data_IF_362727645936
#
_entry.id   IF_362727645936
#
_cell.length_a   1.000
_cell.length_b   1.000
_cell.length_c   1.000
_cell.angle_alpha   90.00
_cell.angle_beta   90.00
_cell.angle_gamma   90.00
#
_symmetry.space_group_name_H-M   'P 1'
#
loop_
_entity.id
_entity.type
_entity.pdbx_description
1 polymer ?
#
# COMPACT_ATOMS: atom_id res chain seq x y z
N UNK A 1 1.09 -14.87 23.00
CA UNK A 1 1.49 -14.47 21.43
C UNK A 1 0.65 -13.59 20.97
N UNK A 2 1.02 -12.70 20.59
CA UNK A 2 -0.02 -11.49 19.54
C UNK A 2 0.23 -12.18 18.35
N UNK A 3 -0.71 -12.20 17.52
CA UNK A 3 -0.28 -12.94 15.62
C UNK A 3 0.48 -11.87 15.58
N UNK A 4 1.38 -12.20 15.47
CA UNK A 4 2.16 -11.15 14.92
C UNK A 4 1.91 -11.18 13.30
N UNK A 5 1.59 -9.88 12.81
CA UNK A 5 0.82 -9.33 11.23
C UNK A 5 2.34 -9.17 10.71
N UNK A 6 2.08 -10.57 9.98
CA UNK A 6 3.44 -10.77 8.65
C UNK A 6 4.31 -9.74 8.33
N UNK A 7 5.07 -9.40 8.66
CA UNK A 7 5.80 -8.31 7.76
C UNK A 7 6.29 -8.33 6.30
N UNK A 8 6.22 -9.52 5.68
CA UNK A 8 6.15 -9.76 4.52
C UNK A 8 4.65 -9.43 3.78
N UNK A 9 4.08 -9.41 4.66
CA UNK A 9 1.84 -9.41 4.17
C UNK A 9 2.04 -7.37 3.84
N UNK A 10 2.67 -6.52 4.70
CA UNK A 10 2.65 -5.72 4.93
C UNK A 10 3.50 -5.03 3.73
N UNK A 11 4.64 -5.49 3.47
CA UNK A 11 5.76 -4.77 2.14
C UNK A 11 4.79 -5.46 1.30
N UNK A 12 4.37 -6.55 0.64
CA UNK A 12 2.92 -6.69 -0.05
C UNK A 12 2.41 -5.66 -0.35
N UNK A 13 1.67 -5.68 0.93
CA UNK A 13 0.64 -4.41 0.31
C UNK A 13 1.13 -3.08 0.16
N UNK A 14 1.81 -2.48 0.47
CA UNK A 14 2.81 -1.59 0.37
C UNK A 14 3.20 -1.71 -1.21
N UNK A 15 4.13 -2.48 -1.74
CA UNK A 15 4.11 -3.05 -3.01
C UNK A 15 3.15 -2.42 -3.97
N UNK A 16 1.79 -3.26 -3.64
CA UNK A 16 0.86 -3.30 -4.67
C UNK A 16 0.13 -1.87 -4.97
N UNK A 17 0.52 -0.90 -3.59
CA UNK A 17 -0.18 0.28 -3.50
C UNK A 17 0.91 0.88 -4.87
N UNK A 18 2.16 1.00 -4.69
CA UNK A 18 2.98 1.80 -5.29
C UNK A 18 2.71 1.16 -7.27
N UNK A 19 2.71 -0.06 -6.98
CA UNK A 19 2.21 -0.63 -8.38
C UNK A 19 0.67 0.00 -9.18
N UNK A 20 -0.14 -0.19 -8.30
CA UNK A 20 -1.17 0.73 -8.82
C UNK A 20 -1.49 2.25 -8.83
N UNK A 21 -0.19 3.31 -8.55
CA UNK A 21 -0.28 4.12 -8.83
C UNK A 21 0.61 4.37 -9.79
N UNK A 22 1.37 3.75 -10.16
CA UNK A 22 2.41 3.22 -11.73
C UNK A 22 1.08 3.28 -12.69
N UNK A 23 0.46 2.35 -12.46
CA UNK A 23 -0.51 2.16 -13.29
C UNK A 23 -2.08 3.25 -13.59
N UNK A 24 -1.32 4.23 -13.42
CA UNK A 24 -2.29 5.49 -12.64
C UNK A 24 -3.90 5.35 -12.19
N UNK A 25 -3.80 4.18 -11.62
CA UNK A 25 -5.47 4.10 -10.77
C UNK A 25 -5.15 5.20 -9.38
N UNK A 26 -6.78 5.34 -9.18
CA UNK A 26 -6.85 6.26 -7.67
C UNK A 26 -6.51 5.48 -6.83
N UNK A 27 -6.38 6.54 -5.69
CA UNK A 27 -6.25 5.85 -4.82
C UNK A 27 -7.67 5.33 -3.94
N UNK A 28 -8.43 5.50 -4.87
CA UNK A 28 -9.57 5.42 -4.23
C UNK A 28 -9.82 3.48 -4.46
N UNK A 29 -8.94 3.13 -5.32
CA UNK A 29 -8.93 1.32 -5.86
C UNK A 29 -8.31 0.47 -5.09
N UNK A 30 -8.52 1.32 -3.75
CA UNK A 30 -7.49 0.03 -2.75
C UNK A 30 -8.54 -1.23 -2.42
N UNK A 31 -7.64 -1.98 -2.60
CA UNK A 31 -8.43 -3.24 -2.77
C UNK A 31 -9.18 -3.75 -1.00
N UNK A 32 -10.41 -5.12 -1.45
CA UNK A 32 -10.84 -4.78 0.40
C UNK A 32 -9.16 -6.31 0.82
N UNK A 33 -9.54 -5.64 2.11
CA UNK A 33 -8.80 -6.16 3.14
C UNK A 33 -9.38 -6.76 3.58
N UNK A 34 -8.51 -8.25 4.44
CA UNK A 34 -9.83 -9.09 5.66
C UNK A 34 -10.22 -7.91 6.72
N UNK A 35 -11.20 -8.16 7.75
CA UNK A 35 -11.73 -7.27 8.85
C UNK A 35 -10.97 -7.94 10.02
N UNK A 36 -10.82 -6.18 10.89
CA UNK A 36 -9.73 -6.46 11.31
C UNK A 36 -8.38 -5.65 11.60
N UNK A 37 -7.72 -5.78 12.90
CA UNK A 37 -6.28 -5.24 13.03
C UNK A 37 -5.35 -5.40 11.30
N UNK A 38 -5.51 -7.11 11.28
CA UNK A 38 -4.19 -6.92 10.08
C UNK A 38 -4.93 -6.43 8.91
N UNK A 39 -6.20 -6.46 8.52
CA UNK A 39 -6.41 -5.61 7.13
C UNK A 39 -6.45 -4.08 7.32
N UNK A 40 -6.62 -3.46 8.23
CA UNK A 40 -6.13 -2.49 8.38
C UNK A 40 -5.21 -2.17 8.45
N UNK A 41 -4.08 -2.53 9.05
CA UNK A 41 -2.78 -2.58 8.82
C UNK A 41 -1.94 -2.66 6.95
N UNK A 42 -2.92 -3.70 6.26
CA UNK A 42 -2.29 -4.21 5.02
C UNK A 42 -3.16 -2.57 4.16
N UNK A 43 -4.38 -2.36 4.59
CA UNK A 43 -4.88 -0.75 3.98
C UNK A 43 -4.01 0.25 3.97
N UNK A 44 -3.44 0.55 5.58
CA UNK A 44 -2.41 1.51 5.55
C UNK A 44 -1.25 1.24 4.96
N UNK A 45 -0.57 0.39 4.80
CA UNK A 45 0.50 0.07 3.87
C UNK A 45 0.29 -0.16 2.15
N UNK A 46 -0.26 -0.45 1.90
CA UNK A 46 -1.32 -0.19 0.58
C UNK A 46 -1.29 1.47 0.18
N UNK A 47 -1.79 2.13 0.97
CA UNK A 47 -2.30 3.46 0.90
C UNK A 47 -0.47 4.29 1.16
N UNK A 48 -0.08 4.09 1.70
CA UNK A 48 1.11 4.52 2.11
C UNK A 48 2.40 4.72 0.66
N UNK A 49 1.90 3.20 0.11
CA UNK A 49 2.66 2.74 -0.97
C UNK A 49 2.20 3.88 -2.14
N UNK A 50 0.89 3.69 -2.03
CA UNK A 50 -0.18 4.87 -3.06
C UNK A 50 0.97 5.91 -2.94
N UNK A 51 0.21 6.59 -1.77
CA UNK A 51 0.80 7.76 -1.73
C UNK A 51 2.84 8.80 -1.78
N UNK A 52 3.06 7.46 -1.51
CA UNK A 52 4.61 7.38 -1.77
C UNK A 52 5.41 7.37 -3.16
N UNK A 53 4.36 6.94 -3.77
CA UNK A 53 4.84 6.67 -5.56
C UNK A 53 4.48 7.90 -6.03
N UNK A 54 2.87 8.25 -6.05
CA UNK A 54 2.29 9.43 -6.51
C UNK A 54 3.33 10.79 -6.20
N UNK A 55 4.33 11.11 -4.51
CA UNK A 55 4.85 12.18 -4.18
C UNK A 55 6.57 11.90 -5.28
N UNK A 56 6.69 10.72 -5.53
CA UNK A 56 8.14 10.62 -6.40
C UNK A 56 7.53 10.93 -8.14
N UNK A 57 6.66 10.72 -8.08
CA UNK A 57 5.91 11.37 -9.76
C UNK A 57 5.64 12.60 -9.59
N UNK A 58 5.42 13.15 -8.43
CA UNK A 58 5.04 14.74 -8.67
C UNK A 58 6.89 15.34 -8.42
N UNK A 59 7.34 14.92 -7.70
CA UNK A 59 8.86 15.44 -7.60
C UNK A 59 9.67 15.37 -8.96
N UNK A 60 9.47 14.33 -10.41
CA UNK A 60 9.82 13.50 -11.09
C UNK A 60 10.95 12.73 -10.49
N UNK A 61 11.39 12.56 -9.57
CA UNK A 61 12.65 11.52 -8.72
C UNK A 61 11.70 10.17 -9.40
N UNK A 62 11.91 10.02 -10.76
CA UNK A 62 12.17 8.35 -11.09
C UNK A 62 12.78 7.33 -10.30
N UNK A 63 11.90 6.76 -9.42
CA UNK A 63 13.03 5.44 -8.13
C UNK A 63 13.36 4.48 -9.96
#
# INVERSE_FOLDING_TARGET
MQPEVSSDLLRRARQAGRFMREAHKPRSSVPLFAMGIEGHLQRKEWEAGWDQRDYEMKLGVAA
#
